data_IF_402413321277
#
_entry.id   IF_402413321277
#
_cell.length_a   1.000
_cell.length_b   1.000
_cell.length_c   1.000
_cell.angle_alpha   90.00
_cell.angle_beta   90.00
_cell.angle_gamma   90.00
#
_symmetry.space_group_name_H-M   'P 1'
#
loop_
_entity.id
_entity.type
_entity.pdbx_description
1 polymer ?
#
# COMPACT_ATOMS: atom_id res chain seq x y z
N UNK A 1 4.14 1.00 15.29
CA UNK A 1 5.38 1.12 15.00
C UNK A 1 6.64 0.03 14.83
N UNK A 2 7.26 0.20 14.11
CA UNK A 2 8.18 -1.27 14.12
C UNK A 2 9.02 -1.60 15.21
N UNK A 3 9.62 -2.98 15.47
CA UNK A 3 9.70 -3.73 16.54
C UNK A 3 11.50 -3.47 15.99
N UNK A 4 12.47 -2.89 17.10
CA UNK A 4 13.89 -2.76 17.03
C UNK A 4 14.07 -3.75 16.39
N UNK A 5 14.50 -5.08 16.26
CA UNK A 5 14.93 -5.51 14.68
C UNK A 5 14.85 -5.06 13.69
N UNK A 6 13.66 -4.80 13.33
CA UNK A 6 13.30 -4.91 11.84
C UNK A 6 13.61 -2.82 11.57
N UNK A 7 13.39 -2.31 12.52
CA UNK A 7 14.42 -1.02 12.12
C UNK A 7 15.57 -1.23 11.60
N UNK A 8 16.17 -2.05 12.64
CA UNK A 8 18.07 -2.43 12.34
C UNK A 8 17.96 -2.63 10.75
N UNK A 9 17.16 -3.58 10.40
CA UNK A 9 16.84 -4.17 9.10
C UNK A 9 16.92 -3.15 7.88
N UNK A 10 15.40 -2.06 8.24
CA UNK A 10 14.88 -1.53 7.26
C UNK A 10 15.71 -0.16 6.89
N UNK A 11 16.67 -0.09 8.12
CA UNK A 11 17.53 1.26 7.88
C UNK A 11 18.61 0.76 6.57
N UNK A 12 18.84 -0.51 6.35
CA UNK A 12 20.07 -0.62 5.46
C UNK A 12 19.61 -0.70 4.39
N UNK A 13 18.04 -0.78 4.04
CA UNK A 13 17.24 -0.93 3.22
C UNK A 13 17.16 0.19 2.10
N UNK A 14 17.84 0.66 1.20
CA UNK A 14 17.82 1.49 0.19
C UNK A 14 16.30 2.20 -0.26
N UNK A 15 16.19 3.61 -0.85
CA UNK A 15 15.04 3.64 -1.61
C UNK A 15 14.53 2.56 -2.38
N UNK A 16 13.21 1.93 -3.04
CA UNK A 16 13.17 1.20 -3.92
C UNK A 16 13.83 -0.42 -3.65
N UNK A 17 14.14 -0.18 -2.38
CA UNK A 17 14.82 -1.53 -2.09
C UNK A 17 14.25 -2.73 -1.39
N UNK A 18 14.28 -3.54 -1.09
CA UNK A 18 14.15 -4.66 -0.63
C UNK A 18 14.79 -5.99 0.09
N UNK A 19 14.24 -6.94 0.91
CA UNK A 19 15.07 -7.83 1.73
C UNK A 19 16.64 -8.51 1.00
N UNK A 20 16.58 -8.19 -0.68
CA UNK A 20 17.84 -8.42 -1.22
C UNK A 20 18.80 -7.95 -1.48
N UNK A 21 18.71 -6.41 -1.06
CA UNK A 21 19.47 -5.29 -0.68
C UNK A 21 20.16 -5.21 0.64
N UNK A 22 20.47 -6.18 1.40
CA UNK A 22 20.57 -6.32 2.47
C UNK A 22 21.88 -7.46 1.86
N UNK A 23 22.83 -7.30 3.49
CA UNK A 23 24.03 -7.99 3.58
C UNK A 23 23.53 -9.60 4.03
N UNK A 24 24.35 -10.43 2.94
CA UNK A 24 23.61 -11.80 3.00
C UNK A 24 23.71 -12.56 4.08
N UNK A 25 24.18 -12.43 5.11
CA UNK A 25 23.97 -13.04 6.66
C UNK A 25 22.94 -12.36 7.42
N UNK A 26 22.50 -10.81 6.93
CA UNK A 26 20.96 -9.71 7.54
C UNK A 26 19.98 -11.01 6.70
N UNK A 27 19.92 -11.08 5.53
CA UNK A 27 19.35 -11.41 4.90
C UNK A 27 19.10 -13.13 5.41
N UNK A 28 19.61 -13.80 5.44
CA UNK A 28 18.95 -14.95 5.81
C UNK A 28 18.49 -15.28 6.90
N UNK A 29 19.19 -14.16 8.13
CA UNK A 29 18.43 -13.93 9.31
C UNK A 29 17.08 -13.61 9.43
N UNK A 30 16.53 -12.66 9.01
CA UNK A 30 15.35 -11.82 8.75
C UNK A 30 13.98 -12.63 8.14
N UNK A 31 14.66 -13.46 7.26
CA UNK A 31 13.94 -14.15 6.16
C UNK A 31 14.11 -15.89 6.41
N UNK A 32 14.69 -16.09 7.40
CA UNK A 32 14.57 -17.33 8.51
C UNK A 32 14.53 -18.46 6.77
N UNK A 33 13.84 -19.46 7.16
CA UNK A 33 13.35 -20.27 6.53
C UNK A 33 13.23 -19.98 4.99
N UNK A 34 12.12 -19.08 5.09
CA UNK A 34 11.49 -18.20 3.68
C UNK A 34 12.68 -18.18 2.84
N UNK A 35 14.29 -17.57 3.23
CA UNK A 35 14.85 -17.46 2.63
C UNK A 35 15.46 -18.56 1.36
N UNK A 36 15.24 -19.90 1.44
CA UNK A 36 15.47 -21.11 1.00
C UNK A 36 14.58 -21.49 -0.18
N UNK A 37 12.84 -20.77 0.54
CA UNK A 37 11.74 -20.92 -0.80
C UNK A 37 12.00 -20.23 -1.96
N UNK A 38 11.65 -20.75 -3.23
CA UNK A 38 11.57 -20.10 -4.28
C UNK A 38 10.18 -18.72 -4.32
N UNK A 39 10.36 -18.28 -5.29
CA UNK A 39 9.30 -16.90 -5.56
C UNK A 39 10.50 -15.53 -4.93
N UNK A 40 10.31 -14.68 -5.53
CA UNK A 40 10.69 -13.21 -5.38
C UNK A 40 10.50 -12.47 -3.83
N UNK A 41 9.75 -12.58 -3.67
CA UNK A 41 9.49 -12.34 -1.94
C UNK A 41 9.66 -10.08 -2.39
N UNK A 42 9.43 -9.93 -3.20
CA UNK A 42 9.75 -8.41 -3.10
C UNK A 42 9.25 -7.48 -2.12
N UNK A 43 8.12 -7.83 -1.39
CA UNK A 43 7.37 -7.22 -0.90
C UNK A 43 7.68 -7.08 0.69
N UNK A 44 8.71 -8.13 0.74
CA UNK A 44 9.76 -7.77 2.59
C UNK A 44 10.40 -7.32 2.51
N UNK A 45 10.70 -6.50 3.60
CA UNK A 45 11.48 -5.21 3.82
C UNK A 45 11.40 -4.59 2.76
N UNK A 46 10.54 -3.89 2.36
CA UNK A 46 10.31 -3.40 1.16
C UNK A 46 10.67 -1.53 1.20
N UNK A 47 11.20 -0.88 1.09
CA UNK A 47 11.15 0.26 0.59
C UNK A 47 10.70 1.25 -0.52
N UNK A 48 9.44 1.77 -0.01
CA UNK A 48 9.21 3.07 -1.51
C UNK A 48 9.99 3.88 -1.82
N UNK A 49 10.22 4.00 -3.20
CA UNK A 49 10.65 5.29 -3.80
C UNK A 49 9.90 6.32 -3.64
N UNK A 50 10.24 7.85 -3.89
CA UNK A 50 9.54 8.98 -4.07
C UNK A 50 9.18 8.80 -5.87
N UNK A 51 9.99 8.44 -6.91
CA UNK A 51 9.16 8.36 -8.03
C UNK A 51 9.23 7.04 -8.81
N UNK A 52 8.64 6.25 -7.35
CA UNK A 52 7.36 4.50 -7.95
C UNK A 52 6.17 4.44 -7.22
N UNK A 53 5.27 4.19 -7.64
CA UNK A 53 4.08 4.03 -7.31
C UNK A 53 4.49 2.96 -6.18
N UNK A 54 3.29 2.97 -5.13
CA UNK A 54 3.09 2.44 -3.68
C UNK A 54 2.67 0.73 -4.37
N UNK A 55 3.62 -0.34 -3.75
CA UNK A 55 2.62 -1.29 -4.11
C UNK A 55 0.78 -1.41 -2.74
N UNK A 56 0.52 -2.29 -3.93
CA UNK A 56 -0.78 -2.49 -2.60
C UNK A 56 -0.72 -2.37 -1.63
N UNK A 57 -1.95 -1.37 -0.93
CA UNK A 57 -1.36 -1.46 0.58
C UNK A 57 -2.56 -2.45 1.00
N UNK A 58 -2.29 -3.29 1.84
CA UNK A 58 -3.20 -4.37 2.69
C UNK A 58 -3.52 -3.81 3.98
N UNK A 59 -4.42 -4.50 4.76
CA UNK A 59 -5.08 -3.73 6.01
C UNK A 59 -4.04 -3.97 7.38
N UNK A 60 -3.00 -4.58 7.10
CA UNK A 60 -1.87 -4.40 8.07
C UNK A 60 -0.66 -4.67 7.78
N UNK A 61 -0.33 -3.05 7.47
CA UNK A 61 0.52 -2.15 7.15
C UNK A 61 2.39 -2.42 7.97
N UNK A 62 2.19 -3.15 8.62
CA UNK A 62 3.33 -3.57 9.99
C UNK A 62 3.63 -5.41 9.85
N UNK A 63 3.00 -6.20 9.04
CA UNK A 63 3.61 -7.17 8.64
C UNK A 63 4.36 -7.63 8.17
N UNK A 64 5.49 -8.50 8.13
CA UNK A 64 6.76 -8.71 7.10
C UNK A 64 6.65 -9.35 5.41
N UNK A 65 5.16 -9.24 4.90
CA UNK A 65 5.02 -9.76 3.21
C UNK A 65 4.38 -7.94 3.23
N UNK A 66 2.97 -7.36 3.89
CA UNK A 66 2.63 -5.93 3.53
C UNK A 66 3.00 -5.30 3.80
N UNK A 67 3.92 -4.81 4.82
CA UNK A 67 4.68 -3.94 4.59
C UNK A 67 5.05 -2.79 3.45
N UNK A 68 4.92 -1.46 4.11
CA UNK A 68 5.55 -0.41 2.79
C UNK A 68 6.36 0.58 3.79
N UNK A 69 7.85 0.79 3.67
CA UNK A 69 8.56 1.72 4.88
C UNK A 69 8.75 2.68 3.78
N UNK A 70 8.45 3.92 5.08
CA UNK A 70 8.32 5.33 4.39
C UNK A 70 9.44 5.61 3.37
N UNK A 71 9.37 6.26 2.15
CA UNK A 71 10.58 6.37 1.16
C UNK A 71 11.85 7.22 1.99
N UNK A 72 11.47 8.08 2.84
CA UNK A 72 12.74 8.24 4.27
C UNK A 72 13.04 7.91 5.50
N UNK A 73 11.96 7.55 6.45
CA UNK A 73 11.58 7.68 7.48
C UNK A 73 12.05 5.81 7.31
N UNK A 74 12.15 5.33 8.86
CA UNK A 74 12.05 4.01 9.28
C UNK A 74 11.09 3.43 9.97
N UNK A 75 9.93 4.07 9.01
CA UNK A 75 8.41 3.67 9.80
C UNK A 75 7.56 3.28 8.61
N UNK A 76 6.18 2.47 8.89
CA UNK A 76 5.23 2.43 8.17
C UNK A 76 4.41 3.66 7.85
N UNK A 77 3.80 3.29 6.31
CA UNK A 77 3.30 5.05 6.25
C UNK A 77 2.10 5.15 7.33
N UNK A 78 1.44 6.26 7.42
CA UNK A 78 0.85 6.66 8.85
C UNK A 78 -0.63 6.71 8.08
N UNK A 79 -1.60 6.59 8.94
CA UNK A 79 -3.01 6.67 8.31
C UNK A 79 -3.29 7.51 7.17
N UNK A 80 -2.72 8.96 7.20
CA UNK A 80 -3.45 10.00 6.42
C UNK A 80 -2.32 9.89 4.92
N UNK A 81 -1.68 8.91 5.03
CA UNK A 81 -0.01 8.68 4.20
C UNK A 81 -1.05 7.77 3.42
N UNK A 82 -1.45 6.91 3.97
CA UNK A 82 -2.08 5.44 3.20
C UNK A 82 -3.78 5.64 2.52
N UNK A 83 -4.27 6.82 3.15
CA UNK A 83 -5.45 6.95 2.70
C UNK A 83 -5.60 7.48 1.59
N UNK A 84 -4.52 8.63 1.02
CA UNK A 84 -4.31 9.26 0.46
C UNK A 84 -3.02 8.56 -1.10
N UNK A 85 -2.83 7.35 -0.40
CA UNK A 85 -2.04 6.57 -1.25
C UNK A 85 -3.75 5.86 -2.42
N UNK A 86 -4.67 5.53 -1.15
CA UNK A 86 -6.05 5.49 -1.46
C UNK A 86 -6.98 6.35 -2.17
N UNK A 87 -6.47 7.67 -2.54
CA UNK A 87 -6.96 9.05 -3.24
C UNK A 87 -8.46 9.12 -2.04
N UNK A 88 -8.24 8.99 -1.08
CA UNK A 88 -9.16 9.80 -0.29
C UNK A 88 -8.81 11.37 0.02
N UNK A 89 -9.93 11.50 -0.13
CA UNK A 89 -9.73 13.06 0.48
C UNK A 89 -9.06 13.64 1.46
N UNK A 90 -8.63 14.51 1.81
CA UNK A 90 -7.72 15.07 3.03
C UNK A 90 -8.36 15.09 4.37
N UNK A 91 -9.74 15.73 3.79
CA UNK A 91 -10.94 15.79 5.07
C UNK A 91 -11.45 14.52 5.79
N UNK A 92 -11.40 13.76 4.67
CA UNK A 92 -12.02 12.17 4.88
C UNK A 92 -11.51 11.85 6.81
N UNK A 93 -12.66 11.61 7.03
CA UNK A 93 -12.57 11.30 8.98
C UNK A 93 -12.45 9.61 8.51
N UNK A 94 -11.85 9.11 9.27
CA UNK A 94 -11.98 7.61 9.45
C UNK A 94 -12.06 7.46 11.09
N UNK A 95 -12.85 6.23 11.30
CA UNK A 95 -13.25 6.03 12.72
C UNK A 95 -12.95 4.82 13.33
N UNK A 96 -12.73 4.85 14.58
CA UNK A 96 -12.24 3.60 15.53
C UNK A 96 -10.66 3.73 15.68
N UNK A 97 -10.03 2.59 16.62
CA UNK A 97 -8.67 2.20 16.48
C UNK A 97 -8.04 2.46 15.17
N UNK A 98 -6.87 3.14 15.73
CA UNK A 98 -5.70 2.74 14.06
C UNK A 98 -5.42 1.63 13.24
N UNK A 99 -5.82 0.23 14.24
CA UNK A 99 -5.85 -1.09 13.15
C UNK A 99 -7.27 -1.26 12.05
N UNK A 100 -8.40 -0.58 13.37
CA UNK A 100 -9.49 -0.60 12.19
C UNK A 100 -9.37 0.28 10.89
N UNK A 101 -8.61 1.69 11.51
CA UNK A 101 -8.50 2.56 10.27
C UNK A 101 -7.83 2.15 9.16
N UNK A 102 -6.44 1.46 9.55
CA UNK A 102 -5.84 0.52 8.50
C UNK A 102 -6.88 -0.38 7.56
N UNK A 103 -7.35 -1.25 8.06
CA UNK A 103 -8.57 -1.93 7.28
C UNK A 103 -9.95 -1.50 6.73
N UNK A 104 -10.15 -0.23 6.94
CA UNK A 104 -10.66 0.62 6.43
C UNK A 104 -10.48 0.75 4.84
N UNK A 105 -9.18 1.64 5.34
CA UNK A 105 -8.61 2.16 4.20
C UNK A 105 -7.86 0.86 2.71
N UNK A 106 -7.39 0.01 3.41
CA UNK A 106 -6.74 -1.15 2.84
C UNK A 106 -7.97 -2.26 2.31
N UNK A 107 -9.23 -2.92 2.96
CA UNK A 107 -10.22 -3.11 2.14
C UNK A 107 -10.90 -1.89 0.68
N UNK A 108 -10.96 -0.63 1.16
CA UNK A 108 -11.34 0.42 0.10
C UNK A 108 -11.08 0.04 -1.59
N UNK A 109 -11.58 0.18 -2.15
CA UNK A 109 -11.29 0.63 -3.98
C UNK A 109 -11.03 1.89 -3.90
N UNK A 110 -10.12 2.45 -4.45
CA UNK A 110 -9.06 3.74 -4.86
C UNK A 110 -10.29 4.43 -5.04
N UNK A 111 -10.91 6.10 -4.18
CA UNK A 111 -12.20 6.93 -4.69
C UNK A 111 -11.87 7.59 -5.94
N UNK A 112 -10.80 7.67 -6.25
CA UNK A 112 -10.28 8.39 -7.68
C UNK A 112 -10.98 7.26 -8.96
N UNK A 113 -10.12 5.28 -8.52
CA UNK A 113 -10.99 4.69 -9.91
C UNK A 113 -12.34 4.32 -10.00
N UNK A 114 -13.25 4.48 -8.28
CA UNK A 114 -14.63 4.86 -8.12
C UNK A 114 -15.13 6.07 -8.69
N UNK A 115 -14.66 6.88 -8.99
CA UNK A 115 -15.26 8.43 -9.29
C UNK A 115 -15.19 7.51 -10.83
N UNK A 116 -13.97 7.62 -11.35
CA UNK A 116 -14.14 7.25 -13.03
C UNK A 116 -15.26 6.59 -13.77
N UNK A 117 -15.08 5.39 -12.66
CA UNK A 117 -16.12 4.10 -13.09
C UNK A 117 -17.37 4.85 -12.99
N UNK A 118 -17.68 5.36 -12.00
CA UNK A 118 -19.35 6.02 -12.18
C UNK A 118 -19.55 7.48 -13.00
N UNK A 119 -18.43 8.16 -13.44
CA UNK A 119 -18.78 8.65 -14.59
C UNK A 119 -18.98 7.92 -15.92
N UNK A 120 -18.44 6.93 -15.82
CA UNK A 120 -18.26 5.66 -16.91
C UNK A 120 -19.84 5.72 -17.52
N UNK A 121 -20.75 4.76 -15.85
CA UNK A 121 -22.07 4.27 -15.70
C UNK A 121 -22.89 5.62 -16.30
N UNK A 122 -23.00 6.70 -16.09
CA UNK A 122 -23.44 8.26 -15.77
C UNK A 122 -23.89 8.18 -17.19
N UNK A 123 -22.40 8.62 -18.10
CA UNK A 123 -22.36 8.47 -19.78
C UNK A 123 -23.38 7.74 -20.36
N UNK A 124 -22.70 6.59 -20.32
CA UNK A 124 -23.37 5.33 -20.78
C UNK A 124 -25.18 5.17 -20.66
N UNK A 125 -25.82 5.26 -19.46
CA UNK A 125 -27.28 5.60 -19.02
C UNK A 125 -28.01 6.96 -19.71
N UNK A 126 -26.92 8.07 -19.87
CA UNK A 126 -27.37 9.28 -20.41
C UNK A 126 -27.43 9.30 -21.38
N UNK A 127 -26.66 8.38 -22.26
CA UNK A 127 -26.72 8.27 -24.13
C UNK A 127 -27.71 7.29 -24.36
N UNK A 128 -27.98 6.56 -23.47
CA UNK A 128 -28.99 5.04 -23.66
C UNK A 128 -30.50 5.37 -23.47
N UNK A 129 -30.82 6.75 -22.72
CA UNK A 129 -32.04 6.94 -22.21
C UNK A 129 -32.46 7.99 -23.13
N UNK A 130 -31.50 8.98 -23.62
CA UNK A 130 -31.23 10.20 -24.62
C UNK A 130 -31.90 9.32 -26.29
N UNK A 131 -31.30 8.39 -26.36
CA UNK A 131 -32.22 7.30 -27.78
C UNK A 131 -33.13 7.08 -27.78
N UNK A 132 -33.62 6.65 -26.16
CA UNK A 132 -34.49 5.41 -26.40
C UNK A 132 -36.30 6.51 -25.94
N UNK A 133 -35.92 8.21 -25.97
CA UNK A 133 -37.19 8.61 -25.86
C UNK A 133 -37.66 8.57 -27.37
N UNK A 134 -39.06 8.21 -27.32
CA UNK A 134 -39.76 8.13 -28.28
C UNK A 134 -39.89 9.81 -29.23
N UNK A 135 -39.91 9.86 -30.21
CA UNK A 135 -40.01 11.18 -31.12
C UNK A 135 -41.12 12.10 -30.97
#
# INVERSE_FOLDING_TARGET
KYPKSKIDVLRLVPQKGYWRDLPLDIQKEFMGGSFHLGGGKTGIARRIGWDEPCLTLTCSPAQKQTERCHPEETRPFTVREYARIQTFPDDWKFEGSVAQQYKQIGNAVPVNLGKEVGYSIINFLNSYYNLSKPK
#
